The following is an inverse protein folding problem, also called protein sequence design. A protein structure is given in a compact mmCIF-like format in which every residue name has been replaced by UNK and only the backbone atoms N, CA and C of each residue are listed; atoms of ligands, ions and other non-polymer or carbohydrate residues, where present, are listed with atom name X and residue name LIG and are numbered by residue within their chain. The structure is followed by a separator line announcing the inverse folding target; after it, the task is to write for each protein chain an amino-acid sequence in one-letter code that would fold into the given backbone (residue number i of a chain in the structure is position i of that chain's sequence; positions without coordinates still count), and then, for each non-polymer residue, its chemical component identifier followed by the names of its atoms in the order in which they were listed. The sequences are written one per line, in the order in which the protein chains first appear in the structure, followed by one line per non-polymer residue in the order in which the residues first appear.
data_IF_001861110888
#
_entry.id   IF_001861110888
#
_cell.length_a   1.000
_cell.length_b   1.000
_cell.length_c   1.000
_cell.angle_alpha   90.00
_cell.angle_beta   90.00
_cell.angle_gamma   90.00
#
_symmetry.space_group_name_H-M   'P 1'
#
loop_
_entity.id
_entity.type
_entity.pdbx_description
1 polymer ?
#
# COMPACT_ATOMS: atom_id res chain seq x y z
N UNK A 1 -7.74 28.63 -14.91
CA UNK A 1 -8.55 27.50 -15.67
C UNK A 1 -7.27 26.42 -16.39
N UNK A 2 -6.88 25.09 -15.61
CA UNK A 2 -6.63 24.39 -16.22
C UNK A 2 -7.00 23.55 -17.37
N UNK A 3 -6.90 23.53 -18.88
CA UNK A 3 -7.49 22.87 -19.71
C UNK A 3 -7.43 21.63 -19.97
N UNK A 4 -6.58 21.09 -19.71
CA UNK A 4 -5.67 19.84 -19.85
C UNK A 4 -5.79 19.30 -18.26
N UNK A 5 -6.48 19.38 -17.19
CA UNK A 5 -6.21 18.92 -15.88
C UNK A 5 -6.78 17.32 -16.55
N UNK A 6 -8.52 17.38 -16.48
CA UNK A 6 -9.16 16.17 -16.82
C UNK A 6 -8.24 14.53 -17.95
N UNK A 7 -8.06 15.15 -18.81
CA UNK A 7 -6.66 14.20 -19.71
C UNK A 7 -5.69 13.59 -19.35
N UNK A 8 -5.33 14.57 -18.19
CA UNK A 8 -3.53 14.38 -17.24
C UNK A 8 -3.73 13.47 -16.38
N UNK A 9 -4.91 13.66 -15.49
CA UNK A 9 -5.77 12.79 -14.53
C UNK A 9 -5.99 11.60 -15.13
N UNK A 10 -6.94 11.71 -16.14
CA UNK A 10 -7.32 10.55 -16.49
C UNK A 10 -6.09 9.20 -17.42
N UNK A 11 -5.42 9.86 -18.12
CA UNK A 11 -4.00 9.45 -18.31
C UNK A 11 -3.45 8.60 -17.59
N UNK A 12 -2.76 9.54 -16.06
CA UNK A 12 -2.27 8.88 -15.05
C UNK A 12 -3.16 7.82 -14.78
N UNK A 13 -4.19 7.86 -14.03
CA UNK A 13 -5.14 7.23 -13.53
C UNK A 13 -5.37 5.68 -13.94
N UNK A 14 -5.21 5.67 -15.59
CA UNK A 14 -5.15 4.68 -16.26
C UNK A 14 -3.61 3.79 -16.44
N UNK A 15 -2.73 4.62 -16.39
CA UNK A 15 -1.45 4.20 -16.49
C UNK A 15 -1.13 3.41 -14.94
N UNK A 16 -1.22 4.21 -14.06
CA UNK A 16 -0.89 4.19 -12.34
C UNK A 16 -1.72 2.94 -11.74
N UNK A 17 -3.08 2.24 -12.37
CA UNK A 17 -3.93 1.19 -11.72
C UNK A 17 -3.22 0.05 -12.64
N UNK A 18 -2.80 0.16 -14.04
CA UNK A 18 -2.51 -0.96 -14.47
C UNK A 18 -3.24 -2.65 -14.80
N UNK A 19 -4.40 -1.56 -15.44
CA UNK A 19 -5.47 -2.51 -15.19
C UNK A 19 -6.29 -2.53 -14.05
N UNK A 20 -6.49 -3.86 -13.52
CA UNK A 20 -7.31 -4.02 -12.20
C UNK A 20 -6.23 -4.35 -11.25
N UNK A 21 -5.03 -3.79 -11.78
CA UNK A 21 -3.72 -4.13 -10.32
C UNK A 21 -4.01 -3.11 -8.84
N UNK A 22 -4.30 -1.72 -9.41
CA UNK A 22 -4.43 -0.93 -8.29
C UNK A 22 -5.82 -0.13 -8.69
N UNK A 23 -6.15 0.59 -7.59
CA UNK A 23 -7.41 1.13 -7.34
C UNK A 23 -7.50 2.69 -6.92
N UNK A 24 -6.23 3.28 -7.45
CA UNK A 24 -5.75 4.33 -7.06
C UNK A 24 -7.25 5.39 -7.80
N UNK A 25 -7.43 6.47 -6.91
CA UNK A 25 -8.42 7.27 -7.18
C UNK A 25 -8.11 8.87 -7.68
N UNK A 26 -9.09 9.55 -8.11
CA UNK A 26 -8.56 11.43 -8.79
C UNK A 26 -8.48 11.83 -7.38
N UNK A 27 -9.52 11.19 -6.40
CA UNK A 27 -8.88 11.83 -4.76
C UNK A 27 -7.57 11.53 -4.11
N UNK A 28 -7.04 10.25 -4.64
CA UNK A 28 -5.29 10.21 -4.59
C UNK A 28 -4.55 10.75 -4.95
N UNK A 29 -4.69 11.06 -6.35
CA UNK A 29 -3.68 12.29 -7.12
C UNK A 29 -3.57 13.49 -6.94
N UNK A 30 -5.10 14.07 -6.52
CA UNK A 30 -5.40 15.34 -5.75
C UNK A 30 -4.65 15.41 -4.66
N UNK A 31 -4.91 14.63 -3.64
CA UNK A 31 -4.32 14.59 -2.16
C UNK A 31 -2.86 14.22 -2.11
N UNK A 32 -2.23 13.67 -3.03
CA UNK A 32 -0.66 13.55 -3.24
C UNK A 32 -0.37 14.94 -3.97
N UNK A 33 -0.84 15.69 -4.50
CA UNK A 33 -0.65 17.04 -5.26
C UNK A 33 -0.79 18.13 -4.24
N UNK A 34 -2.08 17.92 -3.36
CA UNK A 34 -2.58 18.88 -2.55
C UNK A 34 -1.44 19.15 -1.16
N UNK A 35 -0.79 17.85 -0.65
CA UNK A 35 0.14 17.58 0.11
C UNK A 35 1.62 18.18 0.16
N UNK A 36 1.77 18.16 -1.19
CA UNK A 36 3.37 18.82 -1.80
C UNK A 36 3.35 20.84 -1.21
N UNK A 37 2.31 21.26 -1.37
CA UNK A 37 2.09 22.43 -1.27
C UNK A 37 1.20 22.61 0.35
N UNK A 38 0.54 21.83 0.99
CA UNK A 38 0.18 22.56 2.16
C UNK A 38 1.21 22.96 3.16
N UNK A 39 0.68 23.88 3.79
CA UNK A 39 1.37 24.50 4.98
C UNK A 39 0.39 23.83 6.22
N UNK A 40 -0.52 23.58 6.40
CA UNK A 40 -1.44 23.19 7.31
C UNK A 40 -2.25 21.73 7.16
N UNK A 41 -2.51 21.15 8.23
CA UNK A 41 -3.89 19.72 7.92
C UNK A 41 -5.27 20.26 6.91
N UNK A 42 -5.37 21.27 7.23
CA UNK A 42 -6.74 21.79 6.64
C UNK A 42 -6.36 22.20 5.48
N UNK A 43 -5.81 22.28 4.49
CA UNK A 43 -5.01 22.65 3.36
C UNK A 43 -5.09 21.12 2.38
N UNK A 44 -4.91 19.86 3.22
CA UNK A 44 -4.67 18.64 2.18
C UNK A 44 -6.10 18.46 2.09
N UNK A 45 -6.84 18.73 2.77
CA UNK A 45 -8.75 18.33 2.83
C UNK A 45 -9.32 18.20 1.50
N UNK A 46 -9.67 17.31 0.78
CA UNK A 46 -10.32 17.85 -0.69
C UNK A 46 -11.87 19.01 -0.18
N UNK A 47 -11.45 20.51 -0.51
CA UNK A 47 -12.32 21.51 -0.36
C UNK A 47 -12.25 22.12 -1.51
N UNK A 48 -13.32 22.45 -2.05
CA UNK A 48 -12.76 23.66 -3.19
C UNK A 48 -12.70 24.74 -2.62
N UNK A 49 -12.54 25.62 -1.28
CA UNK A 49 -11.72 26.44 -1.24
C UNK A 49 -10.11 26.04 -1.23
N UNK A 50 -9.47 25.01 -1.01
CA UNK A 50 -8.17 25.00 -1.31
C UNK A 50 -8.05 24.74 -2.56
N UNK A 51 -8.48 24.95 -3.42
CA UNK A 51 -8.34 24.89 -5.29
C UNK A 51 -8.11 26.51 -5.24
N UNK A 52 -7.12 26.96 -4.49
CA UNK A 52 -7.23 28.41 -4.95
C UNK A 52 -6.44 28.58 -6.72
N UNK A 53 -6.34 29.76 -7.06
CA UNK A 53 -5.75 29.88 -8.54
C UNK A 53 -4.35 29.62 -8.42
N UNK A 54 -3.82 30.08 -7.47
CA UNK A 54 -2.52 30.12 -7.22
C UNK A 54 -1.86 28.97 -7.43
N UNK A 55 -2.53 27.78 -6.41
CA UNK A 55 -2.41 26.28 -6.31
C UNK A 55 -2.26 25.55 -7.47
N UNK A 56 -3.26 25.50 -7.77
CA UNK A 56 -3.55 25.00 -9.46
C UNK A 56 -2.10 25.47 -10.16
N UNK A 57 -1.89 26.63 -10.15
CA UNK A 57 -0.92 27.20 -11.23
C UNK A 57 0.91 26.88 -10.72
N UNK A 58 0.87 26.17 -9.47
CA UNK A 58 1.77 25.69 -9.06
C UNK A 58 1.78 23.79 -9.60
N UNK A 59 0.65 23.16 -9.21
CA UNK A 59 0.33 22.19 -9.63
C UNK A 59 0.64 21.62 -11.26
N UNK A 60 0.15 22.88 -11.66
CA UNK A 60 0.36 22.91 -13.69
C UNK A 60 1.94 23.18 -13.93
N UNK A 61 2.30 23.51 -13.14
CA UNK A 61 3.98 23.92 -13.93
C UNK A 61 4.62 22.64 -12.96
N UNK A 62 4.21 21.69 -12.11
CA UNK A 62 5.08 21.18 -11.85
C UNK A 62 4.84 19.54 -11.57
N UNK A 63 3.54 19.56 -12.59
CA UNK A 63 2.56 18.28 -12.74
C UNK A 63 3.41 16.93 -13.66
N UNK A 64 4.47 17.47 -14.41
CA UNK A 64 5.22 16.46 -14.81
C UNK A 64 6.21 15.49 -13.89
N UNK A 65 6.58 16.78 -13.12
CA UNK A 65 7.71 16.12 -11.83
C UNK A 65 7.00 15.34 -10.55
N UNK A 66 5.26 15.84 -10.44
CA UNK A 66 4.40 14.90 -9.27
C UNK A 66 4.19 13.75 -10.59
N UNK A 67 3.88 13.44 -11.13
CA UNK A 67 3.52 12.59 -12.29
C UNK A 67 5.02 11.29 -12.09
N UNK A 68 6.46 11.94 -12.60
CA UNK A 68 7.14 10.65 -12.16
C UNK A 68 7.32 10.03 -10.80
N UNK A 69 6.90 10.92 -9.86
CA UNK A 69 7.08 10.80 -8.43
C UNK A 69 6.35 9.51 -8.25
N UNK A 70 4.73 9.92 -8.57
CA UNK A 70 4.07 8.86 -8.46
C UNK A 70 3.94 7.66 -8.99
N UNK A 71 4.64 7.77 -10.47
CA UNK A 71 4.74 6.08 -11.76
C UNK A 71 6.30 5.57 -10.82
N UNK A 72 7.47 6.60 -10.47
CA UNK A 72 8.06 5.83 -9.34
C UNK A 72 7.96 4.93 -8.25
N UNK A 73 6.54 5.54 -7.62
CA UNK A 73 6.51 4.75 -6.45
C UNK A 73 5.24 3.67 -7.00
N UNK A 74 4.81 3.76 -7.82
CA UNK A 74 3.90 2.28 -8.43
C UNK A 74 4.86 1.69 -8.78
N UNK A 75 5.89 2.25 -9.59
CA UNK A 75 7.61 1.07 -9.44
C UNK A 75 7.95 0.38 -8.32
N UNK A 76 8.09 1.09 -7.36
CA UNK A 76 8.47 0.87 -6.09
C UNK A 76 7.17 -0.50 -5.32
N UNK A 77 6.13 -0.05 -5.36
CA UNK A 77 4.99 -1.09 -4.96
C UNK A 77 5.16 -2.75 -5.86
N UNK A 78 5.55 -2.59 -6.99
CA UNK A 78 5.04 -3.55 -7.87
C UNK A 78 6.54 -4.33 -8.08
N UNK A 79 7.41 -3.43 -8.17
CA UNK A 79 8.84 -4.65 -8.43
C UNK A 79 10.13 -4.50 -7.67
N UNK A 80 9.70 -4.09 -6.39
CA UNK A 80 10.65 -3.93 -5.19
C UNK A 80 9.97 -3.98 -3.64
N UNK A 81 8.63 -4.10 -3.76
CA UNK A 81 7.96 -4.37 -2.70
C UNK A 81 6.78 -5.65 -2.85
N UNK A 82 6.60 -5.85 -4.00
CA UNK A 82 5.75 -7.15 -4.34
C UNK A 82 3.94 -7.00 -3.91
N UNK A 83 3.87 -5.89 -3.91
CA UNK A 83 2.54 -5.44 -3.78
C UNK A 83 1.74 -5.01 -5.01
N UNK A 84 1.66 -6.12 -5.43
CA UNK A 84 0.74 -6.21 -6.72
C UNK A 84 -0.82 -6.55 -6.90
N UNK A 85 -1.29 -6.16 -5.94
CA UNK A 85 -2.86 -6.29 -5.98
C UNK A 85 -3.64 -5.22 -4.82
N UNK A 86 -4.20 -4.72 -5.56
CA UNK A 86 -5.32 -4.13 -4.61
C UNK A 86 -5.69 -4.50 -3.24
N UNK A 87 -6.03 -6.20 -3.21
CA UNK A 87 -6.24 -6.69 -2.37
C UNK A 87 -5.14 -6.25 -1.14
N UNK A 88 -3.58 -6.49 -1.59
CA UNK A 88 -2.90 -5.90 -0.23
C UNK A 88 -2.45 -4.71 0.04
N UNK A 89 -3.75 -3.91 -0.03
CA UNK A 89 -3.63 -2.72 -0.09
C UNK A 89 -4.60 -1.73 0.81
N UNK A 90 -4.21 -2.21 2.06
CA UNK A 90 -5.21 -1.51 3.24
C UNK A 90 -5.86 -0.08 3.42
N UNK A 91 -4.61 1.07 3.26
CA UNK A 91 -4.92 2.44 2.93
C UNK A 91 -3.80 2.88 1.77
N UNK A 92 -4.46 2.73 0.37
CA UNK A 92 -3.93 4.26 -0.48
C UNK A 92 -3.06 5.61 -0.01
N UNK A 93 -3.28 5.83 0.72
CA UNK A 93 -3.30 7.16 1.73
C UNK A 93 -1.69 6.76 2.18
N UNK A 94 -1.77 5.56 2.60
CA UNK A 94 -0.29 5.12 3.51
C UNK A 94 1.12 5.56 2.47
N UNK A 95 0.69 5.40 0.98
CA UNK A 95 1.62 5.74 0.08
C UNK A 95 2.06 6.88 -0.12
N UNK A 96 0.84 8.08 0.07
CA UNK A 96 1.35 9.36 -0.04
C UNK A 96 2.81 10.25 0.33
N UNK A 97 2.96 9.77 1.86
CA UNK A 97 3.72 10.40 1.91
C UNK A 97 5.49 9.75 1.78
N UNK A 98 5.67 8.67 0.85
CA UNK A 98 6.04 8.25 0.08
C UNK A 98 6.33 8.71 -1.01
N UNK A 99 5.52 9.09 -1.90
CA UNK A 99 5.34 10.38 -2.93
C UNK A 99 5.85 11.72 -2.52
N UNK A 100 5.29 11.77 -1.91
CA UNK A 100 5.88 13.29 -1.18
C UNK A 100 7.45 13.15 -0.84
N UNK A 101 7.94 12.55 -0.41
CA UNK A 101 9.19 12.86 -0.27
C UNK A 101 10.66 11.71 -1.31
N UNK A 102 9.50 11.32 -2.57
CA UNK A 102 10.82 11.23 -3.60
C UNK A 102 10.47 12.62 -4.51
N UNK A 103 9.20 13.37 -4.56
CA UNK A 103 9.24 14.68 -5.24
C UNK A 103 10.14 15.59 -4.60
N UNK A 104 9.88 15.69 -3.40
CA UNK A 104 11.29 16.52 -2.49
C UNK A 104 12.27 16.57 -2.57
N UNK A 105 12.68 15.03 -2.79
CA UNK A 105 14.23 14.76 -2.67
C UNK A 105 14.38 14.30 -4.23
N UNK A 106 13.58 14.72 -5.11
CA UNK A 106 14.22 14.76 -7.07
C UNK A 106 14.19 13.33 -7.24
N UNK A 107 13.85 12.51 -6.78
CA UNK A 107 14.32 10.61 -6.90
C UNK A 107 13.87 10.20 -7.96
N UNK A 108 15.16 9.53 -8.85
CA UNK A 108 14.65 9.41 -10.52
C UNK A 108 14.85 7.78 -10.86
N UNK A 109 14.93 7.12 -9.67
CA UNK A 109 15.16 5.69 -9.89
C UNK A 109 15.24 4.62 -9.11
N UNK A 110 15.52 3.59 -9.09
CA UNK A 110 16.40 2.82 -7.94
C UNK A 110 18.18 2.06 -8.92
N UNK A 111 18.53 2.25 -7.75
CA UNK A 111 20.09 1.97 -7.63
C UNK A 111 21.25 3.02 -6.97
N UNK A 112 22.52 2.48 -6.69
CA UNK A 112 23.27 3.43 -5.85
C UNK A 112 23.64 4.32 -6.17
N UNK A 113 23.24 4.81 -7.83
CA UNK A 113 23.44 6.80 -8.11
C UNK A 113 23.09 7.58 -7.52
N UNK A 114 23.69 8.92 -7.78
CA UNK A 114 23.07 9.78 -6.89
C UNK A 114 21.01 10.26 -7.44
N UNK A 115 20.36 10.35 -6.58
CA UNK A 115 18.99 10.99 -6.62
C UNK A 115 18.27 9.53 -6.97
N UNK A 116 19.09 8.42 -6.98
CA UNK A 116 18.27 6.95 -7.12
C UNK A 116 17.95 6.30 -5.19
N UNK A 117 16.93 5.89 -5.23
CA UNK A 117 16.93 5.26 -4.18
C UNK A 117 17.43 3.49 -4.36
N UNK A 118 18.83 3.47 -3.23
CA UNK A 118 19.52 2.17 -2.85
C UNK A 118 18.14 0.97 -2.02
N UNK A 119 18.79 -0.32 -2.10
CA UNK A 119 18.43 -1.17 -1.57
C UNK A 119 18.14 -1.36 -0.51
N UNK A 120 18.73 -0.37 0.23
CA UNK A 120 18.69 -0.14 1.79
C UNK A 120 17.54 1.09 1.92
N UNK A 121 17.07 2.42 1.40
CA UNK A 121 15.92 2.89 1.28
C UNK A 121 14.82 2.09 1.06
N UNK A 122 14.94 1.17 -0.13
CA UNK A 122 13.78 0.27 -0.56
C UNK A 122 13.42 -0.43 0.72
N UNK A 123 14.07 -1.05 1.29
CA UNK A 123 14.14 -2.04 2.59
C UNK A 123 13.43 -0.97 3.69
N UNK A 124 14.02 0.11 3.59
CA UNK A 124 13.06 0.86 5.19
C UNK A 124 11.91 1.28 4.89
N UNK A 125 11.55 2.11 3.29
CA UNK A 125 10.06 1.72 2.75
C UNK A 125 9.40 1.26 2.74
N UNK A 126 9.96 -0.52 2.24
CA UNK A 126 9.13 -1.64 2.33
C UNK A 126 8.54 -1.69 4.03
N UNK A 127 9.32 -2.05 4.74
CA UNK A 127 9.12 -1.86 6.25
C UNK A 127 8.03 -1.00 7.00
N UNK A 128 8.32 0.54 6.53
CA UNK A 128 7.70 1.54 6.90
C UNK A 128 6.13 1.25 6.42
N UNK A 129 5.72 1.38 5.03
CA UNK A 129 4.65 0.89 4.49
C UNK A 129 3.64 -0.60 4.74
N UNK A 130 4.40 -1.10 5.58
CA UNK A 130 4.11 -2.69 5.94
C UNK A 130 3.51 -2.38 7.13
N UNK A 131 3.84 -1.86 7.93
CA UNK A 131 3.67 -1.47 8.90
C UNK A 131 2.50 -0.55 9.00
N UNK A 132 2.90 0.37 7.97
CA UNK A 132 1.37 1.26 7.92
C UNK A 132 0.21 0.47 7.44
N UNK A 133 0.49 -0.29 6.50
CA UNK A 133 -0.76 -1.07 6.29
C UNK A 133 -1.02 -1.71 7.12
N UNK A 134 -0.62 -2.92 7.85
CA UNK A 134 -0.84 -3.67 9.06
C UNK A 134 -1.75 -2.51 10.51
N UNK A 135 -1.27 -1.48 10.49
CA UNK A 135 -1.47 -0.67 11.73
C UNK A 135 -2.72 -0.15 11.61
N UNK A 136 -3.57 0.16 10.25
CA UNK A 136 -4.05 0.95 10.28
C UNK A 136 -4.70 1.78 10.66
N UNK A 137 -2.92 2.92 10.76
CA UNK A 137 -2.77 3.88 10.96
C UNK A 137 -3.63 5.07 10.22
N UNK A 138 -3.32 4.94 8.65
CA UNK A 138 -4.49 5.67 7.55
C UNK A 138 -5.76 5.41 7.37
N UNK A 139 -6.19 4.93 8.74
CA UNK A 139 -7.81 4.45 8.92
C UNK A 139 -8.39 5.87 9.58
N UNK A 140 -9.75 6.61 9.01
CA UNK A 140 -10.43 7.57 9.58
C UNK A 140 -9.95 8.99 9.73
N UNK A 141 -8.51 9.36 10.18
CA UNK A 141 -8.11 10.11 10.06
C UNK A 141 -6.75 11.07 9.15
N UNK A 142 -6.86 10.41 8.06
CA UNK A 142 -5.73 10.40 7.48
C UNK A 142 -5.20 11.44 6.91
N UNK A 143 -5.95 12.52 7.17
CA UNK A 143 -5.28 14.05 6.61
C UNK A 143 -4.38 14.50 7.49
N UNK A 144 -4.64 14.54 8.62
CA UNK A 144 -3.49 14.94 10.06
C UNK A 144 -2.20 13.89 9.97
N UNK A 145 -2.68 12.37 9.58
CA UNK A 145 -1.41 11.91 9.77
C UNK A 145 -0.99 11.93 8.55
N UNK A 146 -1.31 12.18 7.02
CA UNK A 146 -0.47 13.01 6.38
C UNK A 146 0.38 13.98 6.20
N UNK A 147 -0.62 14.92 7.52
CA UNK A 147 0.41 16.32 7.26
C UNK A 147 1.69 16.13 8.54
N UNK A 148 1.06 15.22 9.45
CA UNK A 148 2.39 14.68 10.67
C UNK A 148 3.90 13.88 9.72
N UNK A 149 3.37 13.63 8.91
CA UNK A 149 4.35 12.69 7.73
C UNK A 149 4.99 13.73 6.85
N UNK A 150 4.36 14.45 6.39
CA UNK A 150 5.01 16.00 5.81
C UNK A 150 5.72 16.64 6.45
N UNK A 151 5.15 16.85 8.08
CA UNK A 151 5.82 17.45 8.74
C UNK A 151 7.59 16.99 9.56
N UNK A 152 7.19 15.46 9.37
CA UNK A 152 8.47 14.61 9.39
C UNK A 152 9.53 14.77 8.36
N UNK A 153 8.72 14.79 7.39
CA UNK A 153 9.81 14.25 6.12
C UNK A 153 10.33 16.44 5.62
N UNK A 154 9.89 17.18 6.41
CA UNK A 154 10.17 18.21 6.35
C UNK A 154 11.51 18.87 7.66
N UNK A 155 11.14 18.21 8.27
CA UNK A 155 12.40 18.54 9.86
C UNK A 155 13.91 17.70 9.37
N UNK A 156 13.52 17.01 8.58
CA UNK A 156 14.84 15.67 7.96
C UNK A 156 15.32 16.08 6.60
N UNK A 157 16.46 16.20 6.49
CA UNK A 157 17.08 17.02 5.22
C UNK A 157 17.89 15.98 4.41
N UNK A 158 17.98 14.60 5.23
CA UNK A 158 18.49 13.81 4.76
C UNK A 158 17.72 12.94 3.71
N UNK A 159 18.86 12.44 2.65
CA UNK A 159 18.78 11.83 0.96
C UNK A 159 18.33 9.90 1.69
N UNK A 160 17.96 10.53 2.96
CA UNK A 160 17.17 9.01 3.06
C UNK A 160 15.82 8.80 3.68
N UNK A 161 14.44 8.16 3.44
CA UNK A 161 13.36 8.36 3.92
C UNK A 161 13.08 8.02 5.53
N UNK A 162 12.30 9.19 6.05
CA UNK A 162 12.62 9.08 7.77
C UNK A 162 11.51 8.58 7.98
N UNK A 163 11.63 7.19 8.10
CA UNK A 163 11.02 6.10 8.53
C UNK A 163 10.35 6.54 9.76
N UNK A 164 11.71 6.47 10.77
CA UNK A 164 11.73 5.98 12.04
C UNK A 164 11.25 7.25 12.95
N UNK A 165 11.30 9.08 12.35
CA UNK A 165 10.93 10.01 12.40
C UNK A 165 9.21 10.58 12.16
N UNK A 166 9.16 9.51 11.24
CA UNK A 166 7.86 10.02 10.50
C UNK A 166 6.55 9.21 11.92
N UNK A 167 7.38 7.65 11.95
CA UNK A 167 6.45 7.13 12.97
C UNK A 167 6.86 7.64 14.56
N UNK A 168 8.05 8.05 15.05
CA UNK A 168 7.93 8.92 15.99
C UNK A 168 6.68 9.89 16.57
N UNK A 169 6.88 10.70 15.55
CA UNK A 169 6.06 11.51 15.54
C UNK A 169 4.62 11.15 15.07
N UNK A 170 4.17 10.52 14.57
CA UNK A 170 2.64 9.60 15.05
C UNK A 170 2.91 9.50 16.08
N UNK A 171 3.58 8.24 16.48
CA UNK A 171 3.14 7.85 18.00
C UNK A 171 3.30 8.93 19.11
N UNK A 172 4.02 10.16 19.17
CA UNK A 172 4.11 10.93 20.01
C UNK A 172 2.45 11.99 20.07
N UNK A 173 2.38 12.62 18.62
CA UNK A 173 1.35 13.97 18.37
C UNK A 173 -0.14 13.07 17.88
N UNK A 174 -0.06 12.13 18.05
CA UNK A 174 -1.50 11.52 17.84
C UNK A 174 -1.99 10.25 18.84
N UNK A 175 -2.92 9.43 18.71
CA UNK A 175 -3.67 8.17 19.23
C UNK A 175 -3.31 7.20 18.65
N UNK A 176 -2.59 7.04 17.60
CA UNK A 176 -2.15 5.82 16.82
C UNK A 176 -0.74 5.95 16.63
N UNK A 177 -0.84 4.23 16.63
CA UNK A 177 0.13 3.33 16.64
C UNK A 177 0.86 3.04 15.60
N UNK A 178 1.80 2.62 14.92
CA UNK A 178 2.50 1.85 14.22
C UNK A 178 3.25 0.98 14.27
N UNK A 179 3.19 0.50 15.61
CA UNK A 179 3.62 -0.97 16.51
C UNK A 179 2.87 -2.17 15.45
N UNK A 180 3.51 -2.92 15.28
CA UNK A 180 3.08 -4.16 15.46
C UNK A 180 3.68 -5.11 16.62
N UNK A 181 2.34 -5.91 16.98
CA UNK A 181 2.59 -6.96 18.12
C UNK A 181 1.91 -8.45 17.69
N UNK A 182 2.35 -9.36 18.41
CA UNK A 182 2.21 -10.50 18.32
C UNK A 182 0.26 -10.79 17.75
N UNK A 183 -0.59 -10.22 18.50
CA UNK A 183 -1.89 -9.92 18.54
C UNK A 183 -2.52 -9.27 17.47
N UNK A 184 -1.44 -8.32 16.27
CA UNK A 184 -1.96 -8.23 15.42
C UNK A 184 -2.17 -9.01 14.46
N UNK A 185 -0.92 -10.14 14.28
CA UNK A 185 -1.11 -11.25 12.86
C UNK A 185 -2.47 -12.08 13.63
N UNK A 186 -2.48 -12.66 14.93
CA UNK A 186 -3.51 -13.56 15.44
C UNK A 186 -4.76 -12.94 14.76
N UNK A 187 -4.85 -11.55 14.49
CA UNK A 187 -6.60 -10.81 14.41
C UNK A 187 -6.46 -10.79 12.94
N UNK A 188 -5.14 -11.38 11.81
CA UNK A 188 -5.59 -11.55 10.58
C UNK A 188 -6.39 -12.68 10.38
N UNK A 189 -7.43 -12.56 9.73
CA UNK A 189 -8.66 -13.35 8.97
C UNK A 189 -8.33 -13.39 7.72
N UNK A 190 -8.96 -14.59 7.53
CA UNK A 190 -9.22 -15.26 5.71
C UNK A 190 -9.96 -14.14 5.06
N UNK A 191 -9.61 -14.01 3.99
CA UNK A 191 -9.92 -13.17 2.82
C UNK A 191 -9.75 -11.75 3.51
N UNK A 192 -9.05 -11.52 4.59
CA UNK A 192 -8.97 -9.61 4.51
C UNK A 192 -7.77 -9.08 4.19
N UNK A 193 -7.83 -7.93 3.91
CA UNK A 193 -6.82 -6.88 3.19
C UNK A 193 -5.37 -7.49 3.91
N UNK A 194 -5.30 -7.74 5.17
CA UNK A 194 -4.04 -7.64 5.91
C UNK A 194 -3.83 -9.15 5.82
N UNK A 195 -4.78 -10.53 5.68
CA UNK A 195 -4.33 -11.40 5.07
C UNK A 195 -3.94 -11.67 3.29
N UNK A 196 -3.61 -10.70 3.02
CA UNK A 196 -3.43 -10.90 0.98
C UNK A 196 -1.86 -9.76 1.28
N UNK A 197 -2.00 -8.67 2.17
CA UNK A 197 -0.53 -8.63 2.29
C UNK A 197 0.17 -9.41 3.29
N UNK A 198 0.44 -10.26 4.10
CA UNK A 198 0.92 -11.08 4.76
C UNK A 198 1.36 -11.69 3.95
N UNK A 199 0.70 -12.31 3.40
CA UNK A 199 1.03 -13.90 2.15
C UNK A 199 1.67 -12.96 1.07
N UNK A 200 1.37 -11.73 0.79
CA UNK A 200 2.18 -11.72 -0.58
C UNK A 200 3.98 -11.11 -0.25
N UNK A 201 4.16 -10.82 1.03
CA UNK A 201 5.04 -10.70 2.08
C UNK A 201 5.83 -12.22 2.28
N UNK A 202 5.06 -12.86 2.55
CA UNK A 202 5.72 -14.36 2.63
C UNK A 202 5.92 -15.00 1.27
N UNK A 203 4.76 -15.06 -0.06
CA UNK A 203 5.90 -15.32 -0.87
C UNK A 203 6.22 -14.04 -1.63
N UNK A 204 6.72 -13.49 -1.77
CA UNK A 204 7.97 -12.79 -1.85
C UNK A 204 8.09 -12.27 -3.73
N UNK A 205 6.29 -11.79 -4.29
CA UNK A 205 6.20 -11.71 -5.23
C UNK A 205 6.48 -12.65 -6.40
N UNK A 206 6.61 -14.27 -5.75
CA UNK A 206 6.01 -15.40 -6.51
C UNK A 206 5.02 -15.50 -7.13
N UNK A 207 3.83 -15.14 -6.26
CA UNK A 207 2.41 -14.70 -6.83
C UNK A 207 1.64 -13.78 -7.75
N UNK A 208 1.61 -14.34 -8.86
CA UNK A 208 0.71 -13.73 -10.00
C UNK A 208 -0.68 -13.30 -10.27
N UNK A 209 -0.64 -12.25 -9.37
CA UNK A 209 -2.67 -11.52 -9.54
C UNK A 209 -3.22 -11.10 -10.34
N UNK A 210 -2.34 -11.46 -11.78
CA UNK A 210 -2.56 -10.97 -12.92
C UNK A 210 -2.41 -11.74 -13.89
N UNK A 211 -2.81 -13.18 -14.00
CA UNK A 211 -2.23 -14.51 -15.11
C UNK A 211 -3.78 -13.86 -16.46
N UNK A 212 -2.67 -14.47 -17.31
CA UNK A 212 -3.73 -14.81 -18.48
C UNK A 212 -4.53 -15.48 -18.51
N UNK A 213 -4.97 -16.45 -17.94
CA UNK A 213 -5.51 -18.09 -17.74
C UNK A 213 -6.25 -17.74 -16.70
N UNK A 214 -7.39 -17.57 -16.60
CA UNK A 214 -8.34 -17.57 -15.10
C UNK A 214 -8.02 -18.60 -14.16
N UNK A 215 -7.93 -19.83 -14.46
CA UNK A 215 -7.51 -21.21 -13.84
C UNK A 215 -6.68 -20.61 -12.55
N UNK A 216 -5.49 -20.21 -13.30
CA UNK A 216 -4.30 -19.66 -12.37
C UNK A 216 -4.36 -18.09 -11.43
N UNK A 217 -5.57 -17.89 -11.16
CA UNK A 217 -5.82 -16.63 -10.39
C UNK A 217 -5.38 -17.14 -9.07
N UNK A 218 -4.80 -16.41 -8.39
CA UNK A 218 -4.44 -16.60 -7.34
C UNK A 218 -5.95 -16.81 -6.10
N UNK A 219 -5.91 -17.63 -5.19
CA UNK A 219 -7.01 -17.53 -4.36
C UNK A 219 -6.53 -17.99 -3.07
N UNK A 220 -7.25 -18.04 -1.79
CA UNK A 220 -6.81 -18.07 -0.58
C UNK A 220 -7.78 -19.25 -0.22
N UNK A 221 -7.12 -20.29 0.58
CA UNK A 221 -7.86 -21.44 0.73
C UNK A 221 -6.87 -21.53 2.26
N UNK A 222 -8.28 -22.55 3.22
CA UNK A 222 -7.31 -22.99 4.34
C UNK A 222 -6.71 -24.24 3.63
N UNK A 223 -5.46 -24.29 4.49
CA UNK A 223 -4.51 -25.79 4.46
C UNK A 223 -4.88 -26.75 4.98
N UNK A 224 -5.82 -26.78 6.31
CA UNK A 224 -6.72 -27.91 6.85
C UNK A 224 -7.97 -27.35 7.01
N UNK A 225 -8.82 -28.40 6.44
CA UNK A 225 -10.23 -28.17 6.00
C UNK A 225 -10.95 -27.62 6.87
N UNK A 226 -11.81 -26.32 7.03
CA UNK A 226 -12.73 -26.24 7.82
C UNK A 226 -13.66 -27.42 8.27
N UNK A 227 -13.71 -28.25 8.07
CA UNK A 227 -14.95 -28.99 8.41
C UNK A 227 -13.86 -30.17 9.65
N UNK A 228 -12.71 -30.82 9.05
CA UNK A 228 -11.79 -31.50 9.77
C UNK A 228 -11.20 -30.64 11.38
N UNK A 229 -11.00 -29.17 11.33
CA UNK A 229 -10.60 -28.53 12.19
C UNK A 229 -11.80 -28.36 13.14
N UNK A 230 -13.36 -27.75 12.08
CA UNK A 230 -14.39 -27.54 13.29
C UNK A 230 -15.01 -29.26 14.23
N UNK A 231 -14.61 -30.41 13.33
CA UNK A 231 -14.93 -31.78 14.29
C UNK A 231 -13.66 -32.17 15.45
N UNK A 232 -12.74 -31.29 14.83
CA UNK A 232 -11.34 -31.30 16.09
C UNK A 232 -11.80 -30.31 17.54
N UNK A 233 -12.97 -29.72 17.11
CA UNK A 233 -13.38 -28.61 18.27
C UNK A 233 -12.30 -27.32 18.68
N UNK A 234 -11.41 -27.28 16.92
CA UNK A 234 -10.98 -26.00 16.91
C UNK A 234 -11.87 -25.03 17.05
N UNK A 235 -11.56 -23.49 17.46
CA UNK A 235 -12.25 -22.26 17.41
C UNK A 235 -12.28 -21.89 16.01
N UNK A 236 -13.40 -21.45 15.52
CA UNK A 236 -13.40 -20.27 14.09
C UNK A 236 -12.51 -19.51 13.74
N UNK A 237 -12.27 -18.62 14.95
CA UNK A 237 -10.89 -17.89 14.86
C UNK A 237 -9.78 -17.89 14.27
N UNK A 238 -9.65 -19.51 15.05
CA UNK A 238 -8.28 -19.82 14.85
C UNK A 238 -8.35 -20.71 13.42
N UNK A 239 -9.57 -21.04 13.07
CA UNK A 239 -10.00 -21.79 11.87
C UNK A 239 -9.47 -20.70 10.76
N UNK A 240 -10.24 -19.81 10.80
CA UNK A 240 -9.89 -18.53 9.61
C UNK A 240 -8.69 -17.55 10.11
N UNK A 241 -7.67 -18.22 11.35
CA UNK A 241 -6.59 -17.31 11.12
C UNK A 241 -5.66 -17.44 10.25
N UNK A 242 -4.19 -16.40 9.92
CA UNK A 242 -3.40 -16.47 8.87
C UNK A 242 -2.90 -17.52 9.05
N UNK A 243 -2.12 -18.21 10.07
CA UNK A 243 -1.43 -19.57 10.28
C UNK A 243 -2.11 -20.72 9.26
N UNK A 244 -3.50 -20.58 8.91
CA UNK A 244 -4.08 -21.98 8.21
C UNK A 244 -4.47 -20.95 7.23
N UNK A 245 -3.95 -20.31 6.06
CA UNK A 245 -4.60 -19.95 5.16
C UNK A 245 -2.94 -19.94 4.08
N UNK A 246 -3.33 -20.14 2.84
CA UNK A 246 -2.23 -20.07 1.64
C UNK A 246 -3.05 -19.63 0.42
N UNK A 247 -1.82 -19.59 -0.32
CA UNK A 247 -2.40 -19.31 -2.06
C UNK A 247 -2.62 -20.60 -2.81
N UNK A 248 -3.18 -20.94 -3.42
CA UNK A 248 -3.43 -21.98 -4.37
C UNK A 248 -4.07 -21.36 -5.87
N UNK A 249 -3.77 -21.84 -6.75
CA UNK A 249 -4.80 -21.92 -7.67
C UNK A 249 -6.11 -21.80 -8.03
N UNK A 250 -6.75 -21.24 -8.47
CA UNK A 250 -8.40 -21.36 -8.93
C UNK A 250 -8.49 -22.71 -9.60
N UNK A 251 -8.06 -23.66 -10.76
CA UNK A 251 -8.34 -25.10 -11.14
C UNK A 251 -7.48 -25.78 -9.95
N UNK A 252 -6.62 -25.39 -9.12
CA UNK A 252 -5.83 -26.30 -7.78
C UNK A 252 -7.50 -26.51 -6.36
N UNK A 253 -8.12 -25.07 -6.37
CA UNK A 253 -9.34 -25.17 -5.54
C UNK A 253 -10.98 -25.82 -5.66
N UNK A 254 -10.96 -25.45 -7.22
CA UNK A 254 -11.82 -26.24 -7.51
C UNK A 254 -11.89 -27.74 -7.44
N UNK A 255 -10.49 -28.33 -7.07
CA UNK A 255 -10.42 -29.58 -7.54
C UNK A 255 -9.94 -30.47 -6.04
N UNK A 256 -9.59 -29.42 -5.02
CA UNK A 256 -9.61 -30.04 -3.43
C UNK A 256 -10.75 -30.16 -3.08
N UNK A 257 -11.86 -28.74 -2.83
CA UNK A 257 -13.59 -29.21 -2.52
C UNK A 257 -12.94 -29.27 -1.05
N UNK A 258 -14.05 -29.66 -0.36
CA UNK A 258 -13.72 -30.17 0.76
C UNK A 258 -12.83 -31.28 1.57
N UNK A 259 -12.00 -31.24 0.84
CA UNK A 259 -11.28 -32.80 0.91
C UNK A 259 -9.67 -32.01 1.46
N UNK A 260 -8.88 -33.03 2.45
CA UNK A 260 -7.56 -32.28 2.97
C UNK A 260 -6.91 -32.38 1.98
N UNK A 261 -5.55 -31.94 1.86
CA UNK A 261 -4.46 -31.67 0.90
C UNK A 261 -3.43 -33.08 0.83
N UNK A 262 -3.49 -33.89 2.31
CA UNK A 262 -2.59 -34.65 2.62
C UNK A 262 -3.46 -35.38 2.07
N UNK A 263 -3.58 -36.25 1.00
CA UNK A 263 -4.06 -37.69 1.07
C UNK A 263 -2.72 -38.47 2.01
N UNK A 264 -3.26 -39.42 2.78
CA UNK A 264 -2.73 -40.26 3.61
C UNK A 264 -2.83 -41.51 2.81
N UNK A 265 -2.03 -41.36 1.36
CA UNK A 265 -1.40 -42.49 0.97
C UNK A 265 -1.32 -43.79 1.28
N UNK A 266 -1.82 -44.44 2.10
CA UNK A 266 -2.23 -45.95 2.84
C UNK A 266 -1.14 -46.76 1.84
#
# INVERSE_FOLDING_TARGET
RWGEARNKFDTLLTNINDGDRYRFSNDFVLKAALLLYATNNDEIRYKTKNFKSSLIDKIQADWDSIEEAINLNVDLLRDKLFLTSDKAISSYNSIIPIIYWIFKNNIKGFGAERNCLDDSGITKIKLWLTKALLSGVFGGQSDTILYKCKEAIDANSNESFPADEIEKRINTETKKSMKLTDDLLDNVSYSSKDSYLVLSLCYQGVINFQPRLKGNLPEQDHIFSQNELKCAGVPEEKINSIYNIRYISSSENKIKSKTPFFRVDG
#
